data_IF_726734973729
#
_entry.id   IF_726734973729
#
_cell.length_a   1.000
_cell.length_b   1.000
_cell.length_c   1.000
_cell.angle_alpha   90.00
_cell.angle_beta   90.00
_cell.angle_gamma   90.00
#
_symmetry.space_group_name_H-M   'P 1'
#
loop_
_entity.id
_entity.type
_entity.pdbx_description
1 polymer ?
#
# COMPACT_ATOMS: atom_id res chain seq x y z
N UNK A 1 34.33 -33.64 45.08
CA UNK A 1 32.61 -33.16 44.87
C UNK A 1 33.23 -31.35 44.20
N UNK A 2 33.84 -30.77 44.58
CA UNK A 2 34.10 -29.27 43.26
C UNK A 2 34.26 -29.33 42.18
N UNK A 3 35.05 -31.02 41.30
CA UNK A 3 34.90 -31.06 40.10
C UNK A 3 33.43 -31.55 39.47
N UNK A 4 32.44 -31.91 40.15
CA UNK A 4 31.39 -32.02 39.86
C UNK A 4 30.62 -31.17 39.88
N UNK A 5 30.43 -30.16 40.80
CA UNK A 5 29.70 -29.03 40.38
C UNK A 5 30.15 -28.27 39.39
N UNK A 6 31.18 -27.82 38.95
CA UNK A 6 31.77 -27.34 37.66
C UNK A 6 30.96 -27.84 36.86
N UNK A 7 30.69 -29.41 36.57
CA UNK A 7 30.32 -29.49 35.31
C UNK A 7 28.76 -29.65 35.04
N UNK A 8 28.12 -29.51 36.52
CA UNK A 8 26.77 -28.96 36.83
C UNK A 8 26.34 -27.48 36.15
N UNK A 9 27.25 -27.16 36.38
CA UNK A 9 26.88 -25.35 36.60
C UNK A 9 27.63 -25.13 34.40
N UNK A 10 28.42 -25.87 34.12
CA UNK A 10 28.66 -26.19 32.79
C UNK A 10 27.20 -26.69 32.07
N UNK A 11 27.17 -27.54 32.01
CA UNK A 11 25.67 -28.10 31.40
C UNK A 11 24.47 -27.51 31.47
N UNK A 12 24.07 -26.42 32.90
CA UNK A 12 23.12 -25.23 33.04
C UNK A 12 23.19 -24.23 32.08
N UNK A 13 24.26 -23.71 32.17
CA UNK A 13 24.98 -22.47 31.15
C UNK A 13 24.52 -23.07 29.88
N UNK A 14 25.12 -24.33 29.37
CA UNK A 14 24.31 -24.65 27.91
C UNK A 14 23.06 -25.16 27.56
N UNK A 15 22.22 -25.26 28.24
CA UNK A 15 21.12 -25.60 28.03
C UNK A 15 20.45 -24.25 27.90
N UNK A 16 20.66 -22.99 28.94
CA UNK A 16 20.15 -21.68 28.54
C UNK A 16 20.18 -21.03 27.13
N UNK A 17 21.55 -21.22 26.62
CA UNK A 17 21.37 -20.65 25.08
C UNK A 17 20.70 -21.39 24.35
N UNK A 18 19.97 -22.10 24.32
CA UNK A 18 18.41 -22.71 23.70
C UNK A 18 16.66 -22.60 23.76
N UNK A 19 16.91 -21.38 24.48
CA UNK A 19 15.58 -21.23 24.60
C UNK A 19 15.26 -19.77 23.83
N UNK A 20 16.09 -19.15 23.40
CA UNK A 20 15.82 -18.08 22.55
C UNK A 20 14.91 -18.66 21.29
N UNK A 21 13.76 -18.66 21.45
CA UNK A 21 12.34 -18.54 20.65
C UNK A 21 12.67 -18.88 18.87
N UNK A 22 12.41 -20.06 18.20
CA UNK A 22 12.20 -20.48 17.39
C UNK A 22 11.29 -20.00 16.52
N UNK A 23 10.93 -18.45 16.57
CA UNK A 23 9.88 -17.56 15.57
C UNK A 23 9.69 -18.29 14.82
N UNK A 24 9.01 -19.44 14.12
CA UNK A 24 8.98 -20.05 12.70
C UNK A 24 8.53 -19.09 12.15
N UNK A 25 9.35 -18.65 11.20
CA UNK A 25 8.85 -17.58 10.43
C UNK A 25 8.08 -18.28 9.26
N UNK A 26 6.18 -18.55 9.82
CA UNK A 26 5.58 -18.84 8.70
C UNK A 26 4.97 -18.05 7.95
N UNK A 27 5.72 -18.00 6.74
CA UNK A 27 5.96 -16.90 5.90
C UNK A 27 4.65 -16.56 4.83
N UNK A 28 3.47 -17.37 5.43
CA UNK A 28 2.70 -16.85 4.78
C UNK A 28 1.10 -16.78 5.79
N UNK A 29 0.88 -15.82 7.03
CA UNK A 29 -0.28 -16.17 7.39
C UNK A 29 -1.17 -14.94 7.06
N UNK A 30 -1.40 -14.01 5.95
CA UNK A 30 -1.86 -13.26 5.00
C UNK A 30 -3.49 -14.16 4.94
N UNK A 31 -4.48 -14.19 6.19
CA UNK A 31 -6.00 -15.26 6.05
C UNK A 31 -6.86 -14.44 6.30
N UNK A 32 -6.81 -13.52 6.98
CA UNK A 32 -7.69 -11.91 7.02
C UNK A 32 -8.20 -11.56 5.10
N UNK A 33 -9.13 -11.42 4.58
CA UNK A 33 -9.37 -10.84 3.60
C UNK A 33 -10.57 -9.56 4.31
N UNK A 34 -9.62 -8.39 4.00
CA UNK A 34 -9.82 -7.29 4.16
C UNK A 34 -11.07 -6.65 3.07
N UNK A 35 -10.46 -6.60 1.58
CA UNK A 35 -10.97 -6.35 0.67
C UNK A 35 -10.80 -7.22 -0.15
N UNK A 36 -11.60 -6.89 -1.46
CA UNK A 36 -12.07 -7.92 -2.87
C UNK A 36 -13.05 -7.18 -3.75
N UNK A 37 -12.26 -6.62 -4.78
CA UNK A 37 -12.72 -6.16 -6.31
C UNK A 37 -12.59 -7.11 -7.75
N UNK A 38 -13.57 -7.28 -8.35
CA UNK A 38 -13.64 -7.73 -9.33
C UNK A 38 -13.72 -7.17 -10.92
N UNK A 39 -13.15 -6.88 -11.69
CA UNK A 39 -13.20 -5.78 -13.23
C UNK A 39 -12.45 -6.16 -13.76
N UNK A 40 -12.38 -4.92 -15.22
CA UNK A 40 -11.71 -5.71 -16.13
C UNK A 40 -10.63 -4.62 -16.10
N UNK A 41 -9.54 -5.42 -16.03
CA UNK A 41 -8.06 -4.22 -15.74
C UNK A 41 -6.89 -4.01 -17.22
N UNK A 42 -7.60 -5.09 -18.36
CA UNK A 42 -6.96 -5.16 -19.44
C UNK A 42 -8.18 -4.86 -20.55
N UNK A 43 -8.92 -4.55 -20.47
CA UNK A 43 -9.56 -4.40 -21.22
C UNK A 43 -10.14 -5.80 -22.35
N UNK A 44 -9.84 -6.88 -21.80
CA UNK A 44 -10.30 -8.21 -22.59
C UNK A 44 -11.18 -8.44 -22.13
N UNK A 45 -12.39 -8.21 -21.34
CA UNK A 45 -13.69 -8.40 -21.14
C UNK A 45 -13.94 -9.43 -20.03
N UNK A 46 -12.68 -9.93 -19.50
CA UNK A 46 -12.90 -11.02 -18.22
C UNK A 46 -12.61 -10.10 -17.26
N UNK A 47 -13.59 -10.70 -16.11
CA UNK A 47 -13.32 -10.12 -14.36
C UNK A 47 -11.27 -10.85 -14.12
N UNK A 48 -10.79 -9.56 -14.01
CA UNK A 48 -9.42 -9.86 -12.83
C UNK A 48 -9.85 -9.66 -11.82
N UNK A 49 -8.95 -9.73 -10.72
CA UNK A 49 -9.24 -9.87 -9.23
C UNK A 49 -8.35 -8.84 -8.35
N UNK A 50 -8.66 -8.37 -7.57
CA UNK A 50 -7.63 -7.42 -6.50
C UNK A 50 -8.39 -8.00 -5.27
N UNK A 51 -7.40 -8.36 -4.43
CA UNK A 51 -7.55 -8.52 -3.22
C UNK A 51 -6.64 -7.83 -2.48
N UNK A 52 -6.78 -7.41 -0.93
CA UNK A 52 -6.41 -7.35 0.27
C UNK A 52 -6.20 -7.95 1.32
N UNK A 53 -5.48 -8.74 1.55
CA UNK A 53 -5.18 -9.60 2.97
C UNK A 53 -4.34 -9.34 4.17
N UNK A 54 -4.37 -9.42 5.21
CA UNK A 54 -4.14 -9.12 6.79
C UNK A 54 -3.29 -9.98 7.15
N UNK A 55 -2.10 -10.09 7.97
CA UNK A 55 -1.72 -10.89 8.37
C UNK A 55 -2.24 -10.64 10.02
N UNK A 56 -2.91 -11.32 10.62
CA UNK A 56 -4.04 -11.14 11.60
C UNK A 56 -2.35 -12.04 12.96
N UNK A 57 -1.69 -12.41 12.73
CA UNK A 57 -0.88 -13.44 13.69
C UNK A 57 0.92 -12.36 13.83
N UNK A 58 0.94 -11.49 12.95
CA UNK A 58 1.90 -10.56 13.39
C UNK A 58 1.35 -9.39 13.63
N UNK A 59 2.47 -8.84 14.77
CA UNK A 59 1.60 -8.09 15.48
C UNK A 59 1.86 -6.25 15.19
N UNK A 60 2.80 -6.14 14.02
CA UNK A 60 2.41 -5.41 12.92
C UNK A 60 0.89 -5.02 12.00
N UNK A 61 0.80 -6.51 12.43
CA UNK A 61 -0.61 -6.30 11.44
C UNK A 61 -0.42 -5.95 10.05
N UNK A 62 0.68 -6.38 8.79
CA UNK A 62 0.80 -5.82 7.88
C UNK A 62 -0.34 -6.19 6.98
N UNK A 63 -0.59 -5.26 5.63
CA UNK A 63 -1.92 -5.75 4.93
C UNK A 63 -0.65 -6.21 3.55
N UNK A 64 -1.18 -7.05 2.54
CA UNK A 64 -0.71 -7.62 1.45
C UNK A 64 -1.64 -6.72 0.27
N UNK A 65 -1.75 -6.27 -0.67
CA UNK A 65 -2.00 -5.73 -2.52
C UNK A 65 -2.07 -7.08 -3.02
N UNK A 66 -2.86 -8.29 -3.90
CA UNK A 66 -2.52 -8.74 -4.35
C UNK A 66 -3.38 -8.52 -5.80
N UNK A 67 -2.83 -8.55 -6.96
CA UNK A 67 -3.32 -8.21 -8.33
C UNK A 67 -3.79 -9.68 -9.34
N UNK A 68 -4.88 -9.86 -9.85
CA UNK A 68 -5.03 -11.23 -10.50
C UNK A 68 -5.66 -11.14 -12.06
N UNK A 69 -4.92 -11.29 -13.00
CA UNK A 69 -5.45 -11.87 -14.47
C UNK A 69 -5.97 -12.59 -14.80
N UNK A 70 -7.18 -12.51 -14.96
CA UNK A 70 -7.90 -13.74 -16.09
C UNK A 70 -6.92 -13.92 -17.23
N UNK A 71 -7.01 -15.28 -17.49
CA UNK A 71 -6.13 -16.09 -18.55
C UNK A 71 -7.33 -16.11 -19.55
N UNK A 72 -7.06 -16.82 -20.99
CA UNK A 72 -7.86 -17.35 -21.91
C UNK A 72 -8.23 -18.52 -21.49
N UNK A 73 -7.70 -19.67 -20.21
CA UNK A 73 -7.89 -20.86 -19.80
C UNK A 73 -9.05 -20.38 -18.57
N UNK A 74 -9.42 -19.19 -17.88
CA UNK A 74 -10.45 -18.80 -17.17
C UNK A 74 -9.53 -18.90 -15.74
N UNK A 75 -8.45 -19.42 -15.68
CA UNK A 75 -7.47 -19.26 -14.22
C UNK A 75 -7.15 -17.97 -14.29
N UNK A 76 -6.74 -17.62 -12.88
CA UNK A 76 -6.36 -16.50 -12.25
C UNK A 76 -5.04 -16.28 -11.97
N UNK A 77 -4.41 -15.63 -13.05
CA UNK A 77 -2.86 -15.04 -12.83
C UNK A 77 -2.29 -14.29 -11.62
N UNK A 78 -1.38 -14.42 -10.54
CA UNK A 78 -1.66 -13.45 -9.81
C UNK A 78 -0.05 -12.71 -10.75
N UNK A 79 -0.40 -11.29 -10.68
CA UNK A 79 0.82 -10.59 -11.53
C UNK A 79 1.31 -9.76 -10.26
N UNK A 80 0.72 -9.08 -9.40
CA UNK A 80 0.86 -8.27 -8.00
C UNK A 80 0.84 -8.86 -6.96
N UNK A 81 2.44 -8.76 -6.05
CA UNK A 81 1.55 -9.83 -4.61
C UNK A 81 2.56 -8.40 -3.84
N UNK A 82 2.40 -7.53 -3.33
CA UNK A 82 2.98 -6.19 -2.61
C UNK A 82 2.92 -6.00 -1.11
N UNK A 83 3.53 -6.12 -0.04
CA UNK A 83 3.40 -5.47 1.37
C UNK A 83 3.91 -4.67 1.48
N UNK A 84 4.76 -3.54 0.78
CA UNK A 84 4.80 -2.31 0.33
C UNK A 84 3.92 -1.49 0.79
N UNK A 85 3.04 -0.77 -0.26
CA UNK A 85 2.25 -0.10 -0.87
C UNK A 85 1.08 0.61 0.23
N UNK A 86 1.47 -0.68 1.06
CA UNK A 86 0.44 -0.24 2.46
C UNK A 86 1.22 -0.37 3.63
N UNK A 87 0.71 0.55 4.75
CA UNK A 87 1.40 0.88 5.70
C UNK A 87 0.71 0.08 6.89
N UNK A 88 1.37 -0.78 7.63
CA UNK A 88 0.85 -1.78 8.84
C UNK A 88 0.68 -1.54 9.36
N UNK A 89 -0.75 -1.86 10.15
CA UNK A 89 -1.61 -1.44 11.12
C UNK A 89 -0.74 -0.50 12.46
N UNK A 90 0.24 -1.28 12.77
CA UNK A 90 0.76 -1.21 14.37
C UNK A 90 2.15 -1.02 13.59
N UNK A 91 2.92 0.02 12.82
CA UNK A 91 4.80 0.11 11.87
C UNK A 91 5.36 -0.03 13.29
N UNK A 92 6.42 -0.66 12.98
CA UNK A 92 7.41 -0.95 14.18
C UNK A 92 8.49 0.39 14.53
N UNK A 93 7.98 1.51 13.98
CA UNK A 93 8.52 2.63 14.57
C UNK A 93 7.22 3.67 15.43
N UNK A 94 6.33 2.58 15.24
CA UNK A 94 4.95 3.64 16.39
C UNK A 94 5.26 2.48 17.66
N UNK A 95 5.87 1.59 17.76
CA UNK A 95 6.09 0.81 19.25
C UNK A 95 4.83 -0.04 19.84
N UNK A 96 4.29 -0.47 18.63
CA UNK A 96 2.81 -1.19 19.06
C UNK A 96 1.51 0.00 19.05
N UNK A 97 1.63 1.12 18.61
CA UNK A 97 0.43 1.98 18.45
C UNK A 97 -0.29 2.03 17.20
N UNK A 98 -1.15 2.06 16.73
CA UNK A 98 -1.84 2.35 15.68
C UNK A 98 -1.69 3.42 14.56
N UNK A 99 -0.98 2.99 13.07
CA UNK A 99 -0.75 4.13 12.35
C UNK A 99 -2.10 5.21 11.91
N UNK A 100 -3.29 5.24 12.36
CA UNK A 100 -3.93 5.93 12.98
C UNK A 100 -4.58 6.20 11.24
N UNK A 101 -4.87 5.85 10.14
CA UNK A 101 -4.93 5.59 8.96
C UNK A 101 -6.02 4.55 8.79
N UNK A 102 -7.28 4.66 7.97
CA UNK A 102 -8.01 3.55 7.48
C UNK A 102 -6.90 2.66 6.16
N UNK A 103 -7.49 1.98 6.43
CA UNK A 103 -7.32 0.84 4.96
C UNK A 103 -7.44 1.63 3.65
N UNK A 104 -6.33 1.93 2.98
CA UNK A 104 -7.21 2.21 1.84
C UNK A 104 -7.78 1.41 0.61
N UNK A 105 -9.10 1.76 -0.18
CA UNK A 105 -9.77 1.59 -0.65
C UNK A 105 -9.37 0.83 -1.95
N UNK A 106 -9.46 -0.37 -2.98
CA UNK A 106 -9.03 -0.30 -3.91
C UNK A 106 -10.17 -0.83 -4.90
N UNK A 107 -10.24 -0.49 -6.16
CA UNK A 107 -11.46 -0.17 -7.21
C UNK A 107 -10.81 -0.55 -8.53
N UNK A 108 -12.11 -0.92 -9.32
CA UNK A 108 -11.53 -0.67 -10.90
C UNK A 108 -12.53 0.17 -11.55
N UNK A 109 -11.80 1.48 -11.92
CA UNK A 109 -12.46 1.82 -12.90
C UNK A 109 -11.89 2.37 -14.66
N UNK A 110 -12.97 1.78 -15.40
CA UNK A 110 -12.09 2.59 -16.91
C UNK A 110 -10.93 1.44 -17.34
N UNK A 111 -10.72 0.39 -16.82
CA UNK A 111 -9.95 -0.42 -16.90
C UNK A 111 -8.32 -0.30 -16.38
N UNK A 112 -8.41 0.57 -15.32
CA UNK A 112 -7.85 1.53 -14.37
C UNK A 112 -7.72 1.30 -13.04
N UNK A 113 -6.89 0.65 -12.16
CA UNK A 113 -6.62 0.57 -11.22
C UNK A 113 -6.75 1.62 -10.49
N UNK A 114 -7.47 2.10 -9.22
CA UNK A 114 -7.79 2.96 -8.23
C UNK A 114 -7.39 2.85 -7.15
N UNK A 115 -6.76 3.50 -6.18
CA UNK A 115 -6.46 3.29 -4.68
C UNK A 115 -6.63 4.97 -4.01
N UNK A 116 -7.46 4.66 -3.17
CA UNK A 116 -8.04 5.85 -2.38
C UNK A 116 -7.57 5.89 -1.12
N UNK A 117 -7.12 6.47 -0.43
CA UNK A 117 -6.51 7.05 1.11
C UNK A 117 -6.99 8.13 1.64
N UNK A 118 -6.88 7.90 3.13
CA UNK A 118 -7.24 8.85 3.75
C UNK A 118 -6.10 8.83 4.82
N UNK A 119 -5.68 9.72 4.76
CA UNK A 119 -4.34 9.99 5.47
C UNK A 119 -3.86 11.40 6.05
N UNK A 120 -3.76 11.50 7.55
CA UNK A 120 -3.56 13.06 7.80
C UNK A 120 -5.06 14.12 7.28
N UNK A 121 -6.62 13.36 7.34
CA UNK A 121 -7.60 14.50 6.72
C UNK A 121 -7.21 14.62 5.08
N UNK A 122 -5.90 14.16 4.39
CA UNK A 122 -5.98 14.63 3.08
C UNK A 122 -6.67 12.97 2.27
N UNK A 123 -7.73 13.20 1.22
CA UNK A 123 -7.68 12.02 0.67
C UNK A 123 -7.07 12.49 -0.69
N UNK A 124 -6.27 11.35 -0.84
CA UNK A 124 -5.42 10.95 -2.21
C UNK A 124 -6.21 9.72 -3.25
N UNK A 125 -6.01 9.73 -4.33
CA UNK A 125 -6.61 8.75 -5.14
C UNK A 125 -5.16 9.00 -6.42
N UNK A 126 -4.60 7.29 -6.39
CA UNK A 126 -3.42 6.93 -7.20
C UNK A 126 -4.53 6.20 -8.32
N UNK A 127 -4.43 6.25 -9.65
CA UNK A 127 -4.34 5.57 -10.62
C UNK A 127 -3.24 4.70 -11.27
N UNK A 128 -3.54 3.44 -11.40
CA UNK A 128 -2.30 2.54 -12.07
C UNK A 128 -3.25 2.02 -13.54
N UNK A 129 -1.93 2.15 -14.56
CA UNK A 129 -2.93 1.43 -15.44
C UNK A 129 -1.79 0.21 -15.76
N UNK A 130 -2.62 -0.81 -16.15
CA UNK A 130 -1.67 -2.32 -16.73
C UNK A 130 -0.82 -2.04 -18.28
N UNK A 131 0.39 -2.40 -18.08
CA UNK A 131 1.20 -2.36 -19.27
C UNK A 131 2.54 -3.03 -19.37
N UNK A 132 1.80 -4.20 -19.85
CA UNK A 132 3.05 -4.99 -20.34
C UNK A 132 3.65 -6.24 -19.00
N UNK A 133 2.06 -6.39 -18.15
CA UNK A 133 2.02 -7.21 -17.04
C UNK A 133 2.52 -6.32 -15.74
N UNK A 134 2.67 -4.96 -15.80
CA UNK A 134 2.99 -3.71 -15.09
C UNK A 134 2.00 -3.11 -14.55
N UNK A 135 1.84 -2.32 -13.07
CA UNK A 135 0.98 -1.19 -12.60
C UNK A 135 1.58 -0.33 -12.69
N UNK A 136 1.43 0.82 -13.52
CA UNK A 136 2.54 1.98 -14.01
C UNK A 136 1.10 2.56 -13.51
N UNK A 137 1.55 3.72 -12.06
CA UNK A 137 1.16 4.76 -11.63
C UNK A 137 1.08 6.02 -12.41
N UNK A 138 -0.01 6.67 -12.96
CA UNK A 138 -0.60 7.63 -14.19
C UNK A 138 -0.84 9.19 -13.43
N UNK A 139 -1.56 8.87 -12.65
CA UNK A 139 -2.08 9.70 -11.74
C UNK A 139 -1.96 9.96 -10.22
N UNK A 140 -2.09 11.09 -9.81
CA UNK A 140 -2.11 11.50 -7.94
C UNK A 140 -3.23 12.37 -8.11
N UNK A 141 -4.35 12.37 -7.46
CA UNK A 141 -5.21 13.52 -7.12
C UNK A 141 -5.10 13.36 -5.53
N UNK A 142 -5.19 14.70 -4.70
CA UNK A 142 -5.16 14.66 -3.32
C UNK A 142 -6.12 16.38 -2.91
N UNK A 143 -7.20 16.18 -2.25
CA UNK A 143 -8.28 17.02 -1.64
C UNK A 143 -7.75 17.00 0.02
N UNK A 144 -7.05 18.35 0.51
CA UNK A 144 -7.16 18.29 2.01
C UNK A 144 -8.11 19.36 2.07
N UNK A 145 -9.53 19.68 2.96
CA UNK A 145 -10.34 20.38 3.47
C UNK A 145 -9.47 21.52 4.38
N UNK A 146 -9.91 22.56 4.58
CA UNK A 146 -9.40 24.08 5.30
C UNK A 146 -10.29 23.56 6.96
N UNK A 147 -11.16 22.91 7.04
CA UNK A 147 -12.48 22.55 8.16
C UNK A 147 -13.30 23.76 7.92
N UNK A 148 -13.36 24.57 6.92
CA UNK A 148 -14.14 25.78 6.69
C UNK A 148 -14.84 25.65 5.69
N UNK A 149 -14.62 26.08 4.51
CA UNK A 149 -14.95 26.50 3.26
C UNK A 149 -14.32 26.21 1.89
N UNK A 150 -13.04 25.56 2.23
CA UNK A 150 -12.37 25.37 1.16
C UNK A 150 -11.15 24.42 0.91
N UNK A 151 -11.28 23.81 -0.10
CA UNK A 151 -9.85 22.79 -0.30
C UNK A 151 -8.50 23.07 -0.85
N UNK A 152 -7.97 22.21 -0.28
CA UNK A 152 -6.55 22.61 -1.13
C UNK A 152 -6.05 21.37 -2.29
N UNK A 153 -5.94 21.58 -3.40
CA UNK A 153 -5.82 20.24 -3.88
C UNK A 153 -4.62 20.53 -4.70
N UNK A 154 -4.51 19.09 -5.33
CA UNK A 154 -3.21 18.75 -5.90
C UNK A 154 -3.53 17.46 -6.92
N UNK A 155 -3.16 18.22 -8.45
CA UNK A 155 -2.96 17.00 -8.97
C UNK A 155 -1.67 16.91 -9.85
N UNK A 156 -1.31 15.92 -9.96
CA UNK A 156 0.02 15.32 -10.61
C UNK A 156 -0.27 14.04 -11.42
N UNK A 157 0.13 14.63 -12.94
CA UNK A 157 0.11 13.60 -14.28
C UNK A 157 1.62 13.30 -14.66
N UNK A 158 2.07 12.39 -14.37
CA UNK A 158 3.15 11.50 -14.52
C UNK A 158 3.48 11.51 -16.07
N UNK A 159 2.54 11.13 -16.41
CA UNK A 159 2.69 11.10 -18.13
C UNK A 159 2.94 12.50 -18.46
N UNK A 160 1.76 13.80 -18.76
CA UNK A 160 2.21 15.06 -18.97
C UNK A 160 3.27 15.75 -18.30
N UNK A 161 3.66 14.83 -17.41
CA UNK A 161 4.96 15.42 -16.06
C UNK A 161 4.38 16.68 -15.38
N UNK A 162 3.40 17.15 -14.70
CA UNK A 162 3.24 18.37 -14.91
C UNK A 162 2.34 18.10 -13.44
N UNK A 163 2.12 19.34 -12.41
CA UNK A 163 2.14 19.31 -11.09
C UNK A 163 1.16 20.75 -10.81
N UNK A 164 0.17 20.42 -11.00
CA UNK A 164 -0.97 21.51 -10.81
C UNK A 164 -1.67 21.56 -9.37
N UNK A 165 -1.67 22.91 -8.33
CA UNK A 165 -1.77 23.25 -6.89
C UNK A 165 -2.84 24.21 -7.00
N UNK A 166 -4.45 23.82 -6.24
CA UNK A 166 -4.94 25.16 -6.49
C UNK A 166 -5.95 25.15 -5.11
N UNK A 167 -6.69 26.05 -5.21
CA UNK A 167 -7.93 26.27 -3.97
C UNK A 167 -9.32 26.18 -4.62
N UNK A 168 -9.94 25.44 -4.58
CA UNK A 168 -11.53 25.73 -4.79
C UNK A 168 -12.49 25.68 -3.32
N UNK A 169 -13.49 26.93 -3.73
CA UNK A 169 -14.56 26.95 -2.57
C UNK A 169 -15.89 25.76 -2.64
N UNK A 170 -15.53 25.10 -1.75
CA UNK A 170 -17.11 24.06 -1.35
C UNK A 170 -18.33 24.72 -2.15
N UNK A 171 -19.09 23.80 -2.81
CA UNK A 171 -19.99 24.03 -3.50
C UNK A 171 -19.78 25.49 -4.88
N UNK A 172 -18.66 25.50 -5.03
CA UNK A 172 -18.46 26.56 -6.60
C UNK A 172 -17.63 25.62 -6.88
N UNK A 173 -17.30 25.55 -8.71
CA UNK A 173 -16.46 25.61 -9.12
C UNK A 173 -15.34 26.42 -9.93
N UNK A 174 -15.36 27.22 -9.11
CA UNK A 174 -14.43 28.66 -9.60
C UNK A 174 -13.30 27.97 -8.51
N UNK A 175 -11.90 28.24 -9.20
CA UNK A 175 -10.51 27.84 -9.46
C UNK A 175 -9.83 29.03 -8.66
N UNK A 176 -9.46 29.12 -7.56
CA UNK A 176 -7.97 29.82 -6.92
C UNK A 176 -6.91 29.76 -7.03
N UNK A 177 -6.24 30.05 -7.13
CA UNK A 177 -4.55 30.60 -6.34
C UNK A 177 -3.99 29.20 -7.38
N UNK A 178 -4.36 29.19 -8.67
CA UNK A 178 -3.86 28.22 -9.32
C UNK A 178 -1.92 28.02 -9.89
N UNK A 179 -1.91 27.28 -9.90
CA UNK A 179 -0.18 26.85 -10.08
C UNK A 179 -0.20 25.76 -10.53
N UNK A 180 0.88 26.30 -11.99
CA UNK A 180 1.39 24.77 -12.47
C UNK A 180 2.91 24.77 -12.34
N UNK A 181 3.56 23.51 -12.14
CA UNK A 181 5.08 23.23 -12.16
C UNK A 181 4.65 21.96 -13.22
N UNK A 182 6.27 22.22 -13.95
CA UNK A 182 7.02 20.74 -14.36
C UNK A 182 7.76 19.74 -13.62
N UNK A 183 7.72 18.64 -13.03
CA UNK A 183 8.04 17.60 -12.85
C UNK A 183 9.03 16.96 -13.36
N UNK A 184 9.86 16.20 -12.75
CA UNK A 184 10.94 15.68 -13.42
C UNK A 184 10.78 14.02 -12.98
N UNK A 185 9.84 13.27 -14.38
CA UNK A 185 9.88 11.64 -14.59
C UNK A 185 10.65 11.14 -15.55
N UNK A 186 11.39 10.41 -15.29
CA UNK A 186 12.35 9.33 -16.01
C UNK A 186 11.26 8.25 -16.34
N UNK A 187 11.16 7.11 -15.48
CA UNK A 187 9.85 6.38 -15.85
C UNK A 187 9.01 6.11 -14.65
N UNK A 188 7.50 6.11 -15.12
CA UNK A 188 6.44 6.07 -14.17
C UNK A 188 6.79 4.72 -13.49
N UNK A 189 6.68 4.98 -11.96
CA UNK A 189 6.39 4.06 -10.93
C UNK A 189 5.57 2.92 -11.01
N UNK A 190 5.87 1.71 -10.21
CA UNK A 190 4.89 0.46 -10.39
C UNK A 190 4.68 0.03 -9.18
N UNK A 191 3.42 -0.27 -9.15
CA UNK A 191 2.61 -0.53 -7.75
C UNK A 191 3.54 -1.80 -6.95
N UNK A 192 4.39 -2.92 -7.78
CA UNK A 192 5.40 -3.85 -7.50
C UNK A 192 6.34 -3.60 -6.69
N UNK A 193 7.00 -2.28 -6.87
CA UNK A 193 8.01 -1.43 -6.18
C UNK A 193 8.01 -0.35 -5.32
N UNK A 194 6.86 0.05 -5.33
CA UNK A 194 6.10 1.61 -4.76
C UNK A 194 5.99 1.18 -3.41
N UNK A 195 6.31 1.47 -2.34
CA UNK A 195 5.99 1.79 -0.93
C UNK A 195 4.94 3.27 -0.65
N UNK A 196 4.59 2.74 0.45
CA UNK A 196 3.66 3.95 1.10
C UNK A 196 4.05 5.20 1.15
N UNK A 197 5.44 5.33 1.55
CA UNK A 197 6.47 6.69 2.53
C UNK A 197 6.51 7.05 0.17
N UNK A 198 6.49 6.08 -0.77
CA UNK A 198 7.13 6.67 -2.20
C UNK A 198 5.67 7.52 -2.63
N UNK A 199 4.91 7.17 -2.01
CA UNK A 199 3.91 7.82 -2.53
C UNK A 199 3.09 8.84 -1.59
N UNK A 200 3.79 9.32 -0.51
CA UNK A 200 3.41 10.40 0.21
C UNK A 200 5.19 11.13 -0.22
N UNK A 201 5.84 11.15 -0.66
CA UNK A 201 6.75 12.01 -1.30
C UNK A 201 6.15 12.47 -2.72
N UNK A 202 5.20 12.60 -3.41
CA UNK A 202 4.85 13.40 -4.13
C UNK A 202 4.56 14.15 -3.93
#
# INVERSE_FOLDING_TARGET
>A
MKKLSLYIVLLLLLAATKVYSQKTDIKDNYTSQVQKEEGDLNHDKQNDKVMVEMDLKDETRPLRLQIFLSQPDKKLQMVVSSTKIIESQYPTDKKGEHNGNPIPDFFIEDGNLKMLTDINNRKSNYEFRLKQNNFELLKISRVLWDGKNKTFETEIDLIAKTKIEFEQELGSDEILNKRTTKIKVSSLPKIQDLSFSDLEQY
#
